data_IF_885436792275
#
_entry.id   IF_885436792275
#
_cell.length_a   1.000
_cell.length_b   1.000
_cell.length_c   1.000
_cell.angle_alpha   90.00
_cell.angle_beta   90.00
_cell.angle_gamma   90.00
#
_symmetry.space_group_name_H-M   'P 1'
#
loop_
_entity.id
_entity.type
_entity.pdbx_description
1 polymer ?
#
# COMPACT_ATOMS: atom_id res chain seq x y z
N UNK A 1 -8.60 -24.64 8.34
CA UNK A 1 -9.47 -23.86 9.36
C UNK A 1 -10.46 -23.68 7.91
N UNK A 2 -11.61 -23.95 8.47
CA UNK A 2 -13.13 -24.24 7.61
C UNK A 2 -14.05 -22.89 7.94
N UNK A 3 -13.70 -22.50 6.57
CA UNK A 3 -14.37 -20.91 6.35
C UNK A 3 -16.17 -21.21 6.43
N UNK A 4 -16.53 -20.43 7.48
CA UNK A 4 -17.85 -20.55 7.73
C UNK A 4 -18.58 -19.84 6.62
N UNK A 5 -20.08 -20.16 6.45
CA UNK A 5 -20.96 -19.17 5.24
C UNK A 5 -20.64 -18.23 5.39
N UNK A 6 -20.77 -17.77 7.05
CA UNK A 6 -21.06 -16.12 7.32
C UNK A 6 -19.08 -15.80 6.79
N UNK A 7 -18.17 -16.42 6.74
CA UNK A 7 -16.58 -15.76 6.38
C UNK A 7 -16.68 -15.77 5.03
N UNK A 8 -17.58 -16.55 3.98
CA UNK A 8 -17.15 -16.54 2.80
C UNK A 8 -18.63 -15.80 2.32
N UNK A 9 -19.49 -15.32 2.82
CA UNK A 9 -20.23 -13.97 3.13
C UNK A 9 -19.75 -12.50 3.06
N UNK A 10 -18.90 -12.40 4.03
CA UNK A 10 -18.33 -11.43 4.37
C UNK A 10 -17.12 -11.07 3.19
N UNK A 11 -15.98 -11.86 2.72
CA UNK A 11 -15.18 -11.84 1.77
C UNK A 11 -15.78 -11.64 0.54
N UNK A 12 -17.01 -12.31 0.39
CA UNK A 12 -17.44 -11.58 -1.61
C UNK A 12 -18.46 -10.28 -0.97
N UNK A 13 -18.69 -10.02 -0.06
CA UNK A 13 -19.43 -8.27 0.16
C UNK A 13 -18.32 -7.77 0.41
N UNK A 14 -17.21 -7.20 0.90
CA UNK A 14 -16.67 -6.48 1.57
C UNK A 14 -16.41 -5.08 0.67
N UNK A 15 -17.31 -4.31 0.41
CA UNK A 15 -17.11 -3.08 0.28
C UNK A 15 -15.93 -2.57 0.39
N UNK A 16 -15.22 -2.18 -0.87
CA UNK A 16 -14.06 -1.25 -0.94
C UNK A 16 -14.29 -0.42 0.02
N UNK A 17 -13.49 0.36 1.38
CA UNK A 17 -13.60 1.72 1.98
C UNK A 17 -13.20 2.48 1.19
N UNK A 18 -13.74 3.69 1.12
CA UNK A 18 -12.62 5.39 0.66
C UNK A 18 -11.79 5.38 0.48
N UNK A 19 -11.15 4.97 1.59
CA UNK A 19 -9.51 4.69 1.60
C UNK A 19 -8.82 3.74 0.89
N UNK A 20 -9.38 2.50 0.57
CA UNK A 20 -9.11 1.67 -0.19
C UNK A 20 -8.82 1.89 -1.76
N UNK A 21 -10.31 2.98 -1.73
CA UNK A 21 -10.28 3.34 -3.41
C UNK A 21 -9.14 4.37 -3.74
N UNK A 22 -9.02 5.23 -2.42
CA UNK A 22 -8.23 6.95 -2.71
C UNK A 22 -6.81 6.56 -3.19
N UNK A 23 -6.35 5.02 -1.88
CA UNK A 23 -5.13 4.36 -2.18
C UNK A 23 -4.96 4.12 -4.07
N UNK A 24 -5.48 3.25 -3.81
CA UNK A 24 -5.84 2.93 -5.35
C UNK A 24 -4.84 3.70 -6.37
N UNK A 25 -5.94 4.49 -6.03
CA UNK A 25 -5.83 5.86 -7.15
C UNK A 25 -4.46 6.51 -7.40
N UNK A 26 -4.29 7.01 -6.05
CA UNK A 26 -2.88 7.75 -5.82
C UNK A 26 -1.43 6.65 -6.09
N UNK A 27 -1.53 5.15 -6.00
CA UNK A 27 -0.59 4.33 -6.53
C UNK A 27 -0.79 4.44 -8.02
N UNK A 28 -1.93 4.64 -8.24
CA UNK A 28 -1.70 4.97 -10.51
C UNK A 28 -1.39 6.49 -10.48
N UNK A 29 -1.46 7.55 -9.85
CA UNK A 29 -1.20 8.29 -10.24
C UNK A 29 0.46 9.44 -9.55
N UNK A 30 0.44 8.62 -8.52
CA UNK A 30 1.90 8.67 -7.99
C UNK A 30 3.09 8.00 -8.54
N UNK A 31 4.31 8.98 -9.46
CA UNK A 31 5.40 8.49 -9.93
C UNK A 31 6.52 7.71 -8.85
N UNK A 32 5.84 7.01 -7.74
CA UNK A 32 6.57 6.05 -6.83
C UNK A 32 8.33 6.23 -7.64
N UNK A 33 8.29 5.17 -8.43
CA UNK A 33 9.85 5.22 -8.70
C UNK A 33 11.15 6.09 -9.18
N UNK A 34 10.24 7.48 -9.89
CA UNK A 34 10.88 8.59 -9.96
C UNK A 34 10.86 9.36 -8.61
N UNK A 35 10.00 9.55 -7.35
CA UNK A 35 10.13 9.89 -6.11
C UNK A 35 11.43 9.14 -5.37
N UNK A 36 11.29 7.96 -5.39
CA UNK A 36 12.31 7.00 -4.70
C UNK A 36 13.88 7.12 -5.12
N UNK A 37 13.61 7.17 -6.37
CA UNK A 37 14.83 7.67 -6.98
C UNK A 37 15.83 9.07 -6.66
N UNK A 38 14.97 9.79 -6.42
CA UNK A 38 14.95 11.37 -6.13
C UNK A 38 15.57 11.31 -4.35
N UNK A 39 14.99 10.53 -3.90
CA UNK A 39 15.14 10.50 -2.30
C UNK A 39 16.25 9.83 -1.73
N UNK A 40 16.61 8.76 -2.99
CA UNK A 40 17.57 7.52 -1.88
C UNK A 40 18.97 7.91 -2.12
N UNK A 41 19.71 9.49 -3.01
CA UNK A 41 20.60 9.61 -2.43
C UNK A 41 20.69 10.38 -1.51
N UNK A 42 19.50 10.71 -0.97
CA UNK A 42 19.90 11.47 0.35
C UNK A 42 19.12 10.93 2.03
N UNK A 43 18.55 9.60 1.48
CA UNK A 43 18.37 8.91 2.43
C UNK A 43 19.31 8.03 3.37
N UNK A 44 19.53 8.14 4.87
CA UNK A 44 20.43 7.93 5.77
C UNK A 44 20.11 6.43 5.72
N UNK A 45 21.64 5.82 5.09
CA UNK A 45 22.15 4.33 5.26
C UNK A 45 22.22 4.66 6.37
N UNK A 46 21.33 3.70 7.14
CA UNK A 46 21.56 3.23 8.99
C UNK A 46 23.44 2.54 8.85
N UNK A 47 24.20 3.64 9.35
CA UNK A 47 25.57 2.50 9.26
C UNK A 47 26.65 3.66 9.06
N UNK A 48 26.36 4.84 8.92
CA UNK A 48 27.77 5.94 8.61
C UNK A 48 27.74 6.92 9.87
N UNK A 49 28.94 6.77 10.60
CA UNK A 49 29.18 7.71 11.61
C UNK A 49 29.17 8.82 10.79
N UNK A 50 28.73 10.30 11.22
CA UNK A 50 29.09 11.72 10.82
C UNK A 50 30.55 11.88 11.49
#
# INVERSE_FOLDING_TARGET
MQLSFGDAEYNGKRKRTRREVFLAEMDQVVPWKALLALIEPHYPKSGQPG
#
